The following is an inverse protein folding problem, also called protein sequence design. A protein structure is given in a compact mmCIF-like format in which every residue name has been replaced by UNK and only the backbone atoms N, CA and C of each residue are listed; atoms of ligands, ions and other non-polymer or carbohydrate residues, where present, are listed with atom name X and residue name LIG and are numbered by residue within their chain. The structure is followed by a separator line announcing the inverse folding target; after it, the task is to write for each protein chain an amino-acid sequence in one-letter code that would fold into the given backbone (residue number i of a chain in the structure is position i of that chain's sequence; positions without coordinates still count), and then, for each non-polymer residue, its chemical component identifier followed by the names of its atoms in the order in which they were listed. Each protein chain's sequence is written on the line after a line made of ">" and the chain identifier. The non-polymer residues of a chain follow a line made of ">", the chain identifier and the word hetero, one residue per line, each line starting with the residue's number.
data_IF_910680394753
#
_entry.id   IF_910680394753
#
_cell.length_a   1.000
_cell.length_b   1.000
_cell.length_c   1.000
_cell.angle_alpha   90.00
_cell.angle_beta   90.00
_cell.angle_gamma   90.00
#
_symmetry.space_group_name_H-M   'P 1'
#
loop_
_entity.id
_entity.type
_entity.pdbx_description
1 polymer ?
#
# COMPACT_ATOMS: atom_id res chain seq x y z
N UNK A 1 -73.61 54.18 -24.34
CA UNK A 1 -72.96 55.79 -24.57
C UNK A 1 -71.61 55.66 -23.83
N UNK A 2 -70.94 56.60 -24.06
CA UNK A 2 -69.88 56.60 -23.01
C UNK A 2 -69.21 55.14 -22.31
N UNK A 3 -67.96 55.50 -22.87
CA UNK A 3 -66.18 55.55 -22.81
C UNK A 3 -66.48 56.14 -21.28
N UNK A 4 -64.91 55.72 -20.64
CA UNK A 4 -63.69 55.80 -21.54
C UNK A 4 -62.80 54.45 -20.44
N UNK A 5 -61.19 54.42 -20.06
CA UNK A 5 -60.28 54.87 -21.02
C UNK A 5 -59.25 54.02 -20.50
N UNK A 6 -57.63 54.03 -21.37
CA UNK A 6 -56.70 53.37 -21.37
C UNK A 6 -55.94 52.83 -20.06
N UNK A 7 -55.17 52.15 -19.75
CA UNK A 7 -53.89 52.15 -20.51
C UNK A 7 -53.54 50.57 -20.55
N UNK A 8 -52.56 50.40 -21.36
CA UNK A 8 -51.70 49.42 -22.17
C UNK A 8 -50.16 48.90 -20.99
N UNK A 9 -50.21 47.08 -21.29
CA UNK A 9 -49.04 46.73 -21.63
C UNK A 9 -49.01 45.44 -21.74
N UNK A 10 -48.29 44.99 -22.93
CA UNK A 10 -47.95 43.59 -23.65
C UNK A 10 -46.79 43.00 -22.44
N UNK A 11 -46.58 41.72 -22.43
CA UNK A 11 -46.84 40.59 -24.07
C UNK A 11 -46.74 39.22 -23.14
N UNK A 12 -47.78 38.56 -23.74
CA UNK A 12 -47.84 36.82 -24.14
C UNK A 12 -46.86 36.10 -22.73
N UNK A 13 -47.10 34.88 -22.52
CA UNK A 13 -46.68 33.80 -21.79
C UNK A 13 -46.52 32.90 -23.05
N UNK A 14 -45.69 32.06 -22.54
CA UNK A 14 -45.43 30.19 -23.07
C UNK A 14 -44.60 29.69 -22.75
N UNK A 15 -44.92 28.46 -22.39
CA UNK A 15 -44.09 27.04 -21.86
C UNK A 15 -43.77 26.24 -22.55
N UNK A 16 -42.49 25.57 -22.37
CA UNK A 16 -41.61 24.61 -23.15
C UNK A 16 -40.19 24.21 -22.46
N UNK A 17 -40.58 22.68 -22.05
CA UNK A 17 -39.50 22.20 -21.95
C UNK A 17 -37.78 22.25 -21.52
N UNK A 18 -37.32 21.29 -20.84
CA UNK A 18 -35.80 21.32 -20.44
C UNK A 18 -34.66 20.76 -21.20
N UNK A 19 -34.12 20.97 -21.89
CA UNK A 19 -33.05 20.71 -22.86
C UNK A 19 -31.97 21.94 -23.12
N UNK A 20 -31.12 22.00 -22.56
CA UNK A 20 -29.95 22.69 -23.27
C UNK A 20 -28.53 22.96 -21.72
N UNK A 21 -28.54 22.47 -20.89
CA UNK A 21 -27.66 22.71 -19.89
C UNK A 21 -27.01 21.85 -19.41
N UNK A 22 -27.45 20.31 -19.83
CA UNK A 22 -26.63 19.37 -19.53
C UNK A 22 -25.30 19.43 -21.00
N UNK A 23 -25.76 19.43 -22.17
CA UNK A 23 -24.97 19.05 -23.37
C UNK A 23 -23.89 20.38 -23.16
N UNK A 24 -23.36 21.24 -22.80
CA UNK A 24 -22.49 22.09 -22.86
C UNK A 24 -21.19 22.23 -21.47
N UNK A 25 -21.50 21.26 -20.82
CA UNK A 25 -20.51 21.02 -20.01
C UNK A 25 -19.65 19.57 -20.41
N UNK A 26 -19.92 18.63 -21.31
CA UNK A 26 -19.84 17.82 -21.47
C UNK A 26 -18.28 17.66 -22.36
N UNK A 27 -18.73 18.88 -23.39
CA UNK A 27 -17.51 19.12 -24.48
C UNK A 27 -16.49 19.97 -24.21
N UNK A 28 -15.98 20.39 -23.15
CA UNK A 28 -14.70 20.66 -22.79
C UNK A 28 -13.74 19.49 -21.64
N UNK A 29 -14.03 18.73 -21.58
CA UNK A 29 -13.31 17.42 -21.00
C UNK A 29 -13.26 16.39 -21.69
N UNK A 30 -13.14 16.54 -23.53
CA UNK A 30 -12.69 15.56 -24.31
C UNK A 30 -12.13 16.73 -25.39
N UNK A 31 -11.19 16.86 -25.44
CA UNK A 31 -9.62 17.39 -25.97
C UNK A 31 -8.76 18.20 -25.44
N UNK A 32 -7.73 16.98 -24.63
CA UNK A 32 -6.53 17.01 -24.75
C UNK A 32 -6.00 15.94 -24.24
N UNK A 33 -5.68 15.06 -24.69
CA UNK A 33 -5.39 13.45 -25.17
C UNK A 33 -4.67 12.78 -26.47
N UNK A 34 -4.18 14.06 -26.81
CA UNK A 34 -3.50 13.70 -28.29
C UNK A 34 -2.06 13.43 -27.78
N UNK A 35 -2.08 11.77 -27.80
CA UNK A 35 -0.98 10.80 -27.96
C UNK A 35 0.56 11.04 -28.68
N UNK A 36 1.67 11.04 -27.95
CA UNK A 36 2.74 11.06 -28.69
C UNK A 36 3.77 11.23 -27.65
N UNK A 37 3.89 12.09 -26.81
CA UNK A 37 4.63 12.36 -25.75
C UNK A 37 5.14 11.50 -24.96
N UNK A 38 4.16 10.57 -24.68
CA UNK A 38 4.25 9.77 -23.62
C UNK A 38 4.90 8.39 -23.09
N UNK A 39 6.30 8.20 -24.22
CA UNK A 39 7.06 7.20 -23.85
C UNK A 39 8.10 7.73 -23.17
N UNK A 40 8.51 9.14 -23.40
CA UNK A 40 9.65 9.76 -22.37
C UNK A 40 9.70 9.59 -20.81
N UNK A 41 8.10 9.68 -20.66
CA UNK A 41 7.72 9.92 -19.48
C UNK A 41 8.18 9.11 -18.11
N UNK A 42 8.14 7.74 -18.72
CA UNK A 42 7.92 6.41 -17.96
C UNK A 42 9.47 5.75 -17.06
N UNK A 43 10.34 7.04 -17.65
CA UNK A 43 11.79 6.46 -17.48
C UNK A 43 12.38 7.75 -15.99
N UNK A 44 11.40 8.65 -15.28
CA UNK A 44 11.74 9.64 -14.75
C UNK A 44 11.54 9.32 -13.51
N UNK A 45 10.93 8.47 -12.68
CA UNK A 45 10.63 8.57 -11.61
C UNK A 45 11.76 7.37 -10.89
N UNK A 46 13.25 6.85 -11.75
CA UNK A 46 14.46 6.49 -11.29
C UNK A 46 15.00 7.84 -11.16
N UNK A 47 14.95 8.40 -9.77
CA UNK A 47 16.58 9.05 -9.60
C UNK A 47 17.91 8.27 -9.51
N UNK A 48 18.19 8.86 -10.04
CA UNK A 48 19.60 8.10 -10.39
C UNK A 48 20.45 7.91 -9.16
N UNK A 49 20.84 6.32 -8.95
CA UNK A 49 21.87 5.60 -8.14
C UNK A 49 23.07 6.40 -8.61
N UNK A 50 23.54 7.02 -7.61
CA UNK A 50 24.75 7.48 -8.09
C UNK A 50 26.41 6.39 -7.96
N UNK A 51 26.43 5.98 -9.26
CA UNK A 51 27.26 5.24 -10.17
C UNK A 51 26.97 3.68 -8.95
N UNK A 52 25.87 3.05 -9.04
CA UNK A 52 26.25 1.69 -8.40
C UNK A 52 27.58 0.78 -8.46
N UNK A 53 27.83 0.80 -9.86
CA UNK A 53 29.06 0.62 -9.84
C UNK A 53 30.64 1.39 -8.89
N UNK A 54 30.29 2.55 -8.61
CA UNK A 54 31.21 3.00 -7.63
C UNK A 54 31.18 2.95 -6.10
N UNK A 55 29.89 2.54 -6.14
CA UNK A 55 29.32 2.28 -4.59
C UNK A 55 29.61 1.13 -4.51
N UNK A 56 29.73 0.04 -5.00
CA UNK A 56 30.07 -1.23 -4.78
C UNK A 56 31.23 -1.39 -5.07
N UNK A 57 32.61 -0.12 -5.41
CA UNK A 57 33.68 -0.51 -4.85
C UNK A 57 34.32 0.40 -4.04
N UNK A 58 33.27 1.57 -3.26
CA UNK A 58 33.47 2.09 -2.66
C UNK A 58 33.31 1.18 -0.81
N UNK A 59 31.85 0.36 -0.89
CA UNK A 59 31.59 -0.15 -0.09
C UNK A 59 33.06 -0.91 0.67
N UNK A 60 33.54 -1.35 -0.50
CA UNK A 60 34.69 -2.32 -0.21
C UNK A 60 36.06 -1.29 0.91
N UNK A 61 35.87 -0.34 1.23
CA UNK A 61 37.20 0.57 1.37
C UNK A 61 36.81 1.83 2.25
N UNK A 62 35.27 1.52 3.03
CA UNK A 62 35.13 2.11 4.58
C UNK A 62 34.82 1.34 5.09
N UNK A 63 34.87 0.25 5.56
CA UNK A 63 34.37 -0.42 7.39
C UNK A 63 35.20 0.27 7.98
N UNK A 64 34.58 1.21 8.34
CA UNK A 64 34.94 2.30 9.32
C UNK A 64 34.22 2.91 10.48
N UNK A 65 33.91 2.45 11.65
CA UNK A 65 33.00 2.50 12.76
C UNK A 65 31.52 2.73 12.08
N UNK A 66 30.86 1.96 12.84
CA UNK A 66 29.21 2.02 12.66
C UNK A 66 28.52 0.81 13.01
N UNK A 67 29.13 -0.52 12.55
CA UNK A 67 28.05 -1.50 13.25
C UNK A 67 28.39 -2.35 14.02
N UNK A 68 27.35 -2.95 14.70
CA UNK A 68 27.37 -3.84 15.98
C UNK A 68 26.32 -5.27 14.71
N UNK A 69 26.34 -5.37 13.52
CA UNK A 69 25.23 -6.79 13.09
C UNK A 69 26.33 -7.38 12.22
N UNK A 70 26.29 -8.75 11.94
CA UNK A 70 27.19 -9.88 11.03
C UNK A 70 26.76 -9.38 9.43
N UNK A 71 25.34 -8.82 9.45
CA UNK A 71 24.89 -8.84 7.58
C UNK A 71 25.31 -7.31 6.68
N UNK A 72 25.40 -7.77 5.52
CA UNK A 72 25.37 -6.43 4.94
C UNK A 72 24.28 -6.25 3.80
N UNK A 73 24.51 -5.22 2.87
CA UNK A 73 23.22 -5.23 2.69
C UNK A 73 23.89 -4.01 1.24
N UNK A 74 22.88 -4.93 -0.10
CA UNK A 74 23.45 -4.57 -1.63
C UNK A 74 21.88 -4.36 -2.04
N UNK A 75 21.69 -3.26 -2.83
CA UNK A 75 20.42 -2.32 -3.04
C UNK A 75 20.36 -3.19 -4.67
N UNK A 76 19.57 -3.11 -5.29
CA UNK A 76 19.48 -3.66 -6.65
C UNK A 76 19.10 -2.95 -7.52
N UNK A 77 18.79 -3.00 -8.68
CA UNK A 77 18.42 -1.47 -9.56
C UNK A 77 16.54 -1.89 -9.55
N UNK A 78 15.58 -1.12 -9.12
CA UNK A 78 14.29 -1.24 -9.46
C UNK A 78 13.56 -1.98 -10.04
N UNK A 79 14.07 -1.25 -11.19
CA UNK A 79 13.34 -1.50 -12.31
C UNK A 79 13.69 -3.16 -13.07
N UNK A 80 14.80 -3.84 -12.64
CA UNK A 80 15.28 -4.86 -12.76
C UNK A 80 14.65 -6.27 -12.11
N UNK A 81 14.22 -5.71 -10.61
CA UNK A 81 14.43 -6.37 -9.48
C UNK A 81 12.89 -6.84 -9.39
N UNK A 82 12.06 -6.40 -10.27
CA UNK A 82 10.73 -6.47 -9.77
C UNK A 82 9.90 -6.70 -11.60
N UNK A 83 9.19 -8.12 -11.73
CA UNK A 83 8.72 -8.48 -13.30
C UNK A 83 7.01 -7.75 -13.03
N UNK A 84 6.74 -7.93 -11.45
CA UNK A 84 5.36 -6.95 -11.34
C UNK A 84 4.88 -5.74 -11.91
N UNK A 85 5.98 -4.97 -11.96
CA UNK A 85 6.05 -3.16 -11.94
C UNK A 85 6.35 -3.45 -13.60
N UNK A 86 6.19 -4.39 -14.43
CA UNK A 86 5.96 -4.36 -15.95
C UNK A 86 4.77 -4.69 -16.49
N UNK A 87 3.78 -5.10 -15.63
CA UNK A 87 2.26 -5.73 -15.63
C UNK A 87 1.58 -4.03 -15.70
N UNK A 88 0.63 -3.84 -16.25
CA UNK A 88 -0.10 -2.88 -17.04
C UNK A 88 -1.49 -2.42 -15.99
N UNK A 89 -1.45 -3.24 -15.89
CA UNK A 89 -2.89 -3.54 -15.41
C UNK A 89 -2.89 -3.09 -13.85
N UNK A 90 -2.02 -4.19 -13.14
CA UNK A 90 -1.17 -3.71 -12.17
C UNK A 90 -0.92 -2.34 -11.61
N UNK A 91 0.12 -1.60 -12.41
CA UNK A 91 0.50 -0.42 -12.46
C UNK A 91 -0.77 1.02 -12.96
N UNK A 92 -1.52 0.44 -13.40
CA UNK A 92 -2.87 0.97 -13.63
C UNK A 92 -3.64 1.05 -12.46
N UNK A 93 -3.81 -0.25 -11.81
CA UNK A 93 -4.75 0.02 -10.51
C UNK A 93 -4.09 0.53 -9.65
N UNK A 94 -2.08 0.09 -9.31
CA UNK A 94 -1.93 0.97 -7.93
C UNK A 94 -2.14 2.60 -8.13
N UNK A 95 -1.93 2.80 -9.85
CA UNK A 95 -2.23 4.61 -9.32
C UNK A 95 -3.49 5.30 -9.02
N UNK A 96 -4.42 4.59 -9.52
CA UNK A 96 -6.33 4.89 -9.55
C UNK A 96 -6.14 4.58 -8.05
N UNK A 97 -5.70 3.56 -7.26
CA UNK A 97 -5.64 3.31 -5.54
C UNK A 97 -4.93 4.21 -4.93
N UNK A 98 -4.28 5.49 -5.14
CA UNK A 98 -3.21 6.35 -4.46
C UNK A 98 -1.83 5.36 -4.03
N UNK A 99 -1.90 4.27 -4.73
CA UNK A 99 -0.59 3.51 -4.54
C UNK A 99 0.46 3.31 -5.60
N UNK A 100 0.78 4.82 -6.28
CA UNK A 100 1.60 4.79 -7.53
C UNK A 100 2.85 5.36 -7.05
N UNK A 101 3.29 5.81 -7.89
CA UNK A 101 5.22 5.88 -7.54
C UNK A 101 5.37 7.31 -6.50
N UNK A 102 3.85 8.49 -6.95
CA UNK A 102 4.22 9.86 -6.04
C UNK A 102 3.89 9.60 -4.33
N UNK A 103 3.72 8.05 -4.32
CA UNK A 103 3.23 7.65 -2.45
C UNK A 103 3.46 6.38 -2.33
N UNK A 104 4.17 5.48 -2.86
CA UNK A 104 4.40 4.39 -3.21
C UNK A 104 5.80 3.82 -3.77
N UNK A 105 6.65 3.21 -3.32
CA UNK A 105 7.51 2.52 -4.21
C UNK A 105 7.85 1.19 -3.47
N UNK A 106 8.48 0.16 -4.40
CA UNK A 106 9.39 -1.10 -4.20
C UNK A 106 10.90 -1.04 -4.46
N UNK A 107 11.82 -1.72 -3.53
CA UNK A 107 13.28 -1.92 -3.41
C UNK A 107 13.17 -3.56 -3.20
N UNK A 108 14.42 -3.57 -3.89
CA UNK A 108 14.85 -4.96 -3.02
C UNK A 108 16.61 -4.62 -2.71
N UNK A 109 17.27 -5.39 -2.69
CA UNK A 109 18.31 -6.05 -1.18
C UNK A 109 18.71 -7.15 -1.92
N UNK A 110 20.21 -7.22 -1.93
CA UNK A 110 20.73 -9.20 -1.41
C UNK A 110 21.41 -8.31 -0.03
N UNK A 111 21.35 -9.74 0.42
CA UNK A 111 22.07 -9.82 2.07
C UNK A 111 22.99 -10.89 1.98
N UNK A 112 23.91 -10.67 2.97
CA UNK A 112 25.07 -11.89 3.34
C UNK A 112 25.26 -11.58 5.17
N UNK A 113 25.74 -12.60 5.75
CA UNK A 113 25.79 -13.78 5.89
C UNK A 113 23.69 -14.27 5.61
N UNK A 114 23.80 -15.52 5.85
CA UNK A 114 22.28 -15.97 5.44
C UNK A 114 21.94 -15.69 6.98
N UNK A 115 20.69 -15.25 7.08
CA UNK A 115 19.49 -14.95 8.06
C UNK A 115 18.90 -16.21 8.25
N UNK A 116 18.79 -17.08 9.79
CA UNK A 116 18.11 -17.55 10.31
C UNK A 116 16.86 -17.02 11.20
N UNK A 117 15.62 -17.42 10.88
CA UNK A 117 14.26 -17.42 11.02
C UNK A 117 14.51 -16.70 12.41
N UNK A 118 14.67 -17.01 13.31
CA UNK A 118 14.36 -16.53 14.62
C UNK A 118 15.43 -15.11 14.78
N UNK A 119 16.08 -14.70 14.32
CA UNK A 119 17.07 -13.46 14.36
C UNK A 119 16.05 -12.17 13.48
N UNK A 120 15.22 -12.88 12.77
CA UNK A 120 13.84 -11.46 12.12
C UNK A 120 13.91 -10.64 12.65
N UNK A 121 14.12 -10.49 14.44
CA UNK A 121 13.33 -9.14 15.38
C UNK A 121 14.89 -8.32 15.08
N UNK A 122 15.97 -9.08 15.04
CA UNK A 122 17.19 -8.24 14.87
C UNK A 122 17.90 -8.28 13.55
N UNK A 123 17.37 -8.95 12.54
CA UNK A 123 17.44 -8.17 11.32
C UNK A 123 17.20 -7.09 10.48
N UNK A 124 15.75 -6.73 11.05
CA UNK A 124 15.36 -5.91 10.65
C UNK A 124 15.50 -4.16 11.43
N UNK A 125 15.77 -3.87 12.36
CA UNK A 125 16.61 -3.19 13.15
C UNK A 125 18.18 -2.64 12.25
N UNK A 126 18.76 -4.10 12.24
CA UNK A 126 19.92 -3.78 11.74
C UNK A 126 20.28 -3.28 9.86
N UNK A 127 19.24 -3.57 9.40
CA UNK A 127 18.67 -3.71 8.04
C UNK A 127 18.04 -2.04 7.88
N UNK A 128 17.37 -1.60 8.80
CA UNK A 128 16.87 0.03 8.68
C UNK A 128 18.37 0.45 9.00
N UNK A 129 18.84 0.49 10.10
CA UNK A 129 20.63 1.32 10.65
C UNK A 129 21.36 1.22 9.58
N UNK A 130 21.53 0.06 8.31
CA UNK A 130 22.78 -0.29 7.64
C UNK A 130 22.63 1.44 6.48
N UNK A 131 23.87 1.84 6.64
CA UNK A 131 23.62 3.18 5.82
C UNK A 131 23.98 3.17 4.23
N UNK A 132 24.08 1.66 3.51
CA UNK A 132 23.60 2.07 2.38
C UNK A 132 21.65 1.45 1.86
N UNK A 133 21.12 1.24 2.83
CA UNK A 133 20.29 0.93 2.75
C UNK A 133 19.61 2.30 3.17
N UNK A 134 19.98 3.24 3.96
CA UNK A 134 19.46 4.59 4.29
C UNK A 134 19.49 5.49 3.19
N UNK A 135 20.20 5.12 2.20
CA UNK A 135 20.66 5.68 1.26
C UNK A 135 19.91 5.38 -0.02
N UNK A 136 19.57 4.35 0.14
CA UNK A 136 18.49 3.19 -1.14
C UNK A 136 17.04 3.67 -1.15
N UNK A 137 16.82 3.42 0.02
CA UNK A 137 15.43 4.09 0.34
C UNK A 137 14.84 5.43 0.92
N UNK A 138 13.92 6.17 0.37
CA UNK A 138 13.86 7.08 0.49
C UNK A 138 12.73 7.07 1.58
N UNK A 139 12.20 8.41 2.39
CA UNK A 139 10.97 8.77 2.98
C UNK A 139 9.95 9.79 2.70
N UNK A 140 8.63 9.36 3.14
CA UNK A 140 7.69 10.61 2.96
C UNK A 140 7.96 11.60 4.02
N UNK A 141 7.75 13.33 3.95
CA UNK A 141 7.54 13.80 4.55
C UNK A 141 6.14 14.82 5.26
N UNK A 142 6.51 15.30 6.23
CA UNK A 142 4.41 15.96 6.21
C UNK A 142 4.08 17.02 5.64
N UNK A 143 4.90 17.47 4.63
CA UNK A 143 5.49 18.87 3.49
C UNK A 143 4.96 17.87 2.02
N UNK A 144 4.75 16.51 2.10
CA UNK A 144 4.89 16.30 0.65
C UNK A 144 5.60 15.74 -0.51
N UNK A 145 7.15 16.14 0.11
CA UNK A 145 8.07 15.52 -0.43
C UNK A 145 8.48 14.15 0.06
N UNK A 146 9.51 13.64 -0.66
CA UNK A 146 10.40 12.26 -0.44
C UNK A 146 11.91 13.38 -0.27
N UNK A 147 12.49 12.45 0.70
CA UNK A 147 14.06 12.70 0.84
C UNK A 147 14.62 11.24 1.71
N UNK A 148 16.08 11.06 1.51
CA UNK A 148 16.47 9.90 1.99
C UNK A 148 16.37 9.44 3.26
N UNK A 149 16.13 8.53 3.38
CA UNK A 149 15.54 7.80 4.70
C UNK A 149 16.43 8.24 5.87
N UNK A 150 17.62 7.84 5.66
CA UNK A 150 18.61 8.97 6.54
C UNK A 150 18.59 7.65 7.84
N UNK A 151 19.17 8.42 9.55
CA UNK A 151 19.19 7.50 10.45
C UNK A 151 17.70 8.07 11.21
N UNK A 152 17.46 6.83 11.62
CA UNK A 152 15.88 6.69 12.41
C UNK A 152 16.01 5.61 13.66
N UNK A 153 15.33 6.52 14.25
CA UNK A 153 15.55 5.80 15.99
C UNK A 153 14.53 4.33 15.88
N UNK A 154 15.55 3.01 15.77
CA UNK A 154 14.91 2.17 14.84
C UNK A 154 14.20 1.32 16.85
N UNK A 155 14.38 1.87 17.85
CA UNK A 155 13.34 1.53 18.70
C UNK A 155 12.34 2.49 19.31
N UNK A 156 12.04 3.62 18.22
CA UNK A 156 10.53 4.28 18.32
C UNK A 156 9.38 3.27 17.11
N UNK A 157 10.49 2.14 16.17
CA UNK A 157 9.37 1.46 15.56
C UNK A 157 9.25 0.58 16.53
N UNK A 158 8.27 -0.57 15.93
CA UNK A 158 7.43 -1.58 16.22
C UNK A 158 7.05 -2.21 14.60
N UNK A 159 7.19 -3.83 14.71
CA UNK A 159 7.64 -4.62 14.33
C UNK A 159 6.44 -5.99 14.33
N UNK A 160 5.26 -5.76 13.50
CA UNK A 160 3.74 -6.74 13.18
C UNK A 160 4.33 -7.95 12.30
N UNK A 161 4.68 -9.10 13.17
CA UNK A 161 4.97 -10.51 12.33
C UNK A 161 4.17 -10.79 10.97
N UNK A 162 4.33 -11.09 9.96
CA UNK A 162 3.54 -11.77 8.70
C UNK A 162 3.86 -12.77 8.90
N UNK A 163 2.99 -13.69 8.51
CA UNK A 163 2.88 -15.26 7.98
C UNK A 163 3.22 -15.16 6.85
N UNK A 164 3.98 -16.15 6.16
CA UNK A 164 4.14 -16.36 4.57
C UNK A 164 3.27 -17.82 3.97
N UNK A 165 2.57 -18.54 4.88
CA UNK A 165 2.38 -19.83 4.78
C UNK A 165 1.04 -20.07 3.45
N UNK A 166 0.56 -19.19 3.23
CA UNK A 166 -0.54 -19.12 1.55
C UNK A 166 0.01 -19.08 0.60
N UNK A 167 0.04 -20.32 -0.55
CA UNK A 167 0.63 -20.10 -1.75
C UNK A 167 -0.20 -19.81 -3.07
N UNK A 168 -1.45 -20.33 -2.12
CA UNK A 168 -2.93 -19.67 -3.62
C UNK A 168 -3.84 -18.36 -2.94
N UNK A 169 -4.63 -18.00 -3.87
CA UNK A 169 -5.27 -17.07 -3.44
C UNK A 169 -7.02 -17.83 -3.00
N UNK A 170 -7.32 -18.81 -2.46
CA UNK A 170 -8.33 -19.65 -1.63
C UNK A 170 -8.75 -19.08 -0.30
N UNK A 171 -7.59 -18.54 0.63
CA UNK A 171 -7.67 -17.48 1.58
C UNK A 171 -8.77 -16.80 1.54
N UNK A 172 -9.15 -16.40 0.52
CA UNK A 172 -10.14 -14.84 0.42
C UNK A 172 -11.52 -16.04 -0.22
N UNK A 173 -11.33 -16.64 -0.23
CA UNK A 173 -12.91 -17.61 -0.96
C UNK A 173 -13.95 -17.42 0.25
N UNK A 174 -13.60 -16.83 1.93
CA UNK A 174 -14.50 -16.68 2.62
C UNK A 174 -15.90 -14.97 2.70
N UNK A 175 -15.02 -14.35 1.20
CA UNK A 175 -15.91 -13.30 0.76
C UNK A 175 -16.90 -13.70 -0.28
N UNK A 176 -16.54 -14.82 -1.02
CA UNK A 176 -18.27 -15.38 -1.44
C UNK A 176 -18.68 -15.88 -0.47
N UNK A 177 -18.19 -16.95 0.72
CA UNK A 177 -19.47 -17.76 1.44
C UNK A 177 -20.27 -17.03 2.45
N UNK A 178 -19.42 -15.68 3.02
CA UNK A 178 -20.04 -14.60 3.72
C UNK A 178 -21.16 -13.32 3.01
N UNK A 179 -21.23 -13.46 1.84
CA UNK A 179 -21.54 -12.47 1.06
C UNK A 179 -21.08 -10.92 0.93
N UNK A 180 -19.35 -11.14 1.40
CA UNK A 180 -19.26 -9.56 1.34
C UNK A 180 -19.01 -9.27 -0.23
N UNK A 181 -18.49 -10.70 -0.54
CA UNK A 181 -18.69 -10.04 -2.63
C UNK A 181 -19.45 -11.31 -3.01
N UNK A 182 -20.52 -10.82 -3.97
CA UNK A 182 -21.55 -11.87 -4.83
C UNK A 182 -20.78 -13.01 -5.91
N UNK A 183 -21.64 -13.81 -6.24
CA UNK A 183 -20.77 -14.87 -7.16
C UNK A 183 -20.77 -14.73 -8.23
N UNK A 184 -21.21 -13.48 -8.85
CA UNK A 184 -20.91 -12.90 -10.02
C UNK A 184 -19.07 -11.58 -9.88
N UNK A 185 -18.60 -11.75 -8.55
CA UNK A 185 -17.50 -10.63 -8.67
C UNK A 185 -17.75 -9.41 -8.26
N UNK A 186 -18.73 -9.13 -7.43
CA UNK A 186 -19.68 -7.72 -7.03
C UNK A 186 -19.60 -7.35 -5.65
N UNK A 187 -18.81 -6.69 -5.06
CA UNK A 187 -18.69 -6.42 -3.95
C UNK A 187 -20.09 -5.66 -3.35
N UNK A 188 -20.40 -6.45 -2.17
CA UNK A 188 -21.96 -5.90 -1.38
C UNK A 188 -21.37 -4.50 -0.70
N UNK A 189 -22.09 -3.80 -1.67
CA UNK A 189 -22.60 -1.94 -1.05
C UNK A 189 -23.18 -2.10 0.41
N UNK A 190 -22.58 -1.10 1.09
CA UNK A 190 -23.49 -0.78 2.47
C UNK A 190 -23.88 0.66 2.02
N UNK A 191 -23.83 1.55 3.85
CA UNK A 191 -24.41 2.67 3.94
C UNK A 191 -22.63 3.44 4.13
N UNK A 192 -22.52 3.94 3.66
CA UNK A 192 -21.12 4.96 4.38
C UNK A 192 -21.26 5.21 6.08
N UNK A 193 -20.13 4.46 6.70
CA UNK A 193 -20.44 4.08 7.97
C UNK A 193 -18.58 4.83 8.62
N UNK A 194 -18.86 5.51 10.00
CA UNK A 194 -17.48 6.03 10.36
C UNK A 194 -17.29 5.30 11.35
N UNK A 195 -15.66 3.94 11.28
CA UNK A 195 -15.44 3.03 11.80
C UNK A 195 -14.05 4.03 12.73
N UNK A 196 -14.66 4.16 14.16
CA UNK A 196 -13.51 4.80 15.38
C UNK A 196 -12.66 4.14 15.37
N UNK A 197 -11.13 4.90 16.19
CA UNK A 197 -9.90 4.00 16.52
C UNK A 197 -10.04 3.43 18.47
N UNK A 198 -11.54 3.63 18.41
CA UNK A 198 -11.51 2.40 20.31
C UNK A 198 -11.49 1.20 19.48
N UNK A 199 -11.96 0.91 18.13
CA UNK A 199 -11.57 -0.12 17.70
C UNK A 199 -10.35 -1.18 17.68
N UNK A 200 -9.97 -1.13 18.82
CA UNK A 200 -8.80 -2.43 18.86
C UNK A 200 -8.44 -3.35 18.44
N UNK A 201 -7.31 -3.13 17.07
CA UNK A 201 -7.24 -4.31 16.80
C UNK A 201 -6.35 -5.81 17.43
N UNK A 202 -6.90 -6.52 17.66
CA UNK A 202 -6.64 -7.65 18.50
C UNK A 202 -5.16 -8.63 18.14
N UNK A 203 -4.06 -8.72 18.42
CA UNK A 203 -2.79 -9.70 18.05
C UNK A 203 -3.17 -10.23 18.66
N UNK A 204 -3.67 -11.20 18.66
CA UNK A 204 -3.88 -12.57 19.94
C UNK A 204 -2.88 -13.22 20.66
N UNK A 205 -1.55 -13.01 19.69
CA UNK A 205 -0.10 -13.84 20.01
C UNK A 205 0.32 -13.20 21.23
N UNK A 206 0.04 -13.93 22.75
CA UNK A 206 0.51 -13.08 23.82
C UNK A 206 1.87 -12.89 24.38
N UNK A 207 3.20 -13.03 23.40
CA UNK A 207 4.10 -12.81 23.94
C UNK A 207 4.42 -11.74 22.54
N UNK A 208 3.37 -10.81 22.31
CA UNK A 208 4.01 -9.60 21.06
C UNK A 208 2.34 -8.75 21.39
N UNK A 209 1.57 -9.52 21.85
CA UNK A 209 0.46 -8.62 21.97
C UNK A 209 0.40 -7.01 23.08
N UNK A 210 1.50 -6.05 22.04
CA UNK A 210 1.00 -4.92 22.75
C UNK A 210 -0.39 -4.46 21.61
N UNK A 211 -1.67 -3.66 22.39
CA UNK A 211 -2.60 -3.59 21.93
C UNK A 211 -2.43 -2.50 20.93
N UNK A 212 -2.36 -2.61 19.40
CA UNK A 212 -2.91 -1.82 18.34
C UNK A 212 -3.86 -1.49 18.33
N UNK A 213 -4.02 -0.26 18.84
CA UNK A 213 -5.30 1.22 18.94
C UNK A 213 -4.78 1.55 17.50
N UNK A 214 -5.41 1.62 16.08
CA UNK A 214 -5.01 2.05 15.41
C UNK A 214 -5.63 3.55 15.16
N UNK A 215 -5.03 4.76 15.07
CA UNK A 215 -5.84 5.89 15.37
C UNK A 215 -6.37 6.79 13.82
N UNK A 216 -6.41 5.61 13.27
CA UNK A 216 -7.33 5.95 11.86
C UNK A 216 -8.44 5.65 11.68
N UNK A 217 -9.02 6.98 11.72
CA UNK A 217 -10.47 6.77 11.07
C UNK A 217 -10.80 6.29 9.70
N UNK A 218 -11.78 5.26 9.91
CA UNK A 218 -12.02 5.16 8.26
C UNK A 218 -13.61 5.13 7.95
N UNK A 219 -14.17 5.37 6.85
CA UNK A 219 -15.19 6.07 6.21
C UNK A 219 -15.31 4.28 5.27
N UNK A 220 -16.39 3.17 5.55
CA UNK A 220 -16.69 1.58 5.10
C UNK A 220 -18.26 2.10 4.13
N UNK A 221 -17.62 2.65 2.63
CA UNK A 221 -18.68 2.36 1.55
C UNK A 221 -18.88 1.02 1.41
N UNK A 222 -18.43 -0.08 1.63
CA UNK A 222 -18.58 -1.61 1.47
C UNK A 222 -18.42 -2.64 2.44
N UNK A 223 -18.73 -3.82 2.31
CA UNK A 223 -18.21 -4.75 2.95
C UNK A 223 -17.40 -5.34 2.95
N UNK A 224 -16.21 -5.58 1.70
CA UNK A 224 -15.29 -5.60 1.80
C UNK A 224 -14.40 -4.36 2.82
N UNK A 225 -14.44 -3.18 2.67
CA UNK A 225 -13.81 -2.62 3.47
C UNK A 225 -14.21 -2.68 4.95
N UNK A 226 -15.58 -2.75 5.78
CA UNK A 226 -15.76 -3.19 6.48
C UNK A 226 -15.35 -4.46 7.60
N UNK A 227 -15.29 -5.82 6.49
CA UNK A 227 -13.96 -6.67 7.04
C UNK A 227 -12.91 -6.92 7.08
N UNK A 228 -12.12 -5.14 7.01
CA UNK A 228 -10.78 -4.97 7.17
C UNK A 228 -10.60 -4.46 8.14
N UNK A 229 -11.75 -3.50 8.36
CA UNK A 229 -11.50 -2.21 9.57
C UNK A 229 -11.88 -2.68 10.70
N UNK A 230 -12.94 -3.38 10.71
CA UNK A 230 -14.35 -3.08 12.19
C UNK A 230 -14.58 -4.95 12.42
N UNK A 231 -13.77 -4.92 13.56
CA UNK A 231 -13.91 -6.10 14.45
C UNK A 231 -15.36 -6.05 15.23
N UNK A 232 -16.27 -5.00 15.02
CA UNK A 232 -17.43 -5.13 15.48
C UNK A 232 -18.45 -5.64 14.63
N UNK A 233 -18.09 -5.44 13.45
CA UNK A 233 -19.07 -6.17 12.46
C UNK A 233 -18.89 -8.00 12.94
N UNK A 234 -20.53 -8.68 12.10
CA UNK A 234 -20.96 -9.83 12.30
C UNK A 234 -19.92 -10.69 11.51
N UNK A 235 -19.37 -10.17 10.28
CA UNK A 235 -18.67 -10.39 8.62
C UNK A 235 -17.15 -10.38 9.44
N UNK A 236 -16.83 -9.99 10.41
CA UNK A 236 -14.68 -10.01 10.84
C UNK A 236 -14.61 -11.72 10.87
N UNK A 237 -15.65 -12.12 11.65
CA UNK A 237 -15.03 -13.94 11.14
C UNK A 237 -15.18 -14.04 10.14
N UNK A 238 -15.17 -13.58 9.36
CA UNK A 238 -14.85 -14.57 7.92
C UNK A 238 -13.45 -15.28 8.06
N UNK A 239 -12.53 -14.38 8.44
CA UNK A 239 -11.04 -14.45 8.56
C UNK A 239 -10.71 -14.25 9.81
N UNK A 240 -9.49 -15.53 10.46
CA UNK A 240 -9.60 -16.23 11.48
C UNK A 240 -8.03 -15.41 11.78
N UNK A 241 -7.83 -15.02 13.11
CA UNK A 241 -6.36 -14.70 13.64
C UNK A 241 -5.66 -14.65 12.50
N UNK A 242 -4.90 -15.73 12.36
CA UNK A 242 -4.13 -16.83 11.78
C UNK A 242 -3.87 -16.55 10.06
N UNK A 243 -5.32 -16.35 9.39
CA UNK A 243 -5.59 -15.52 8.28
C UNK A 243 -5.16 -14.12 8.10
N UNK A 244 -5.58 -13.24 8.90
CA UNK A 244 -5.53 -11.49 8.90
C UNK A 244 -4.01 -11.19 9.51
N UNK A 245 -2.84 -12.58 9.62
CA UNK A 245 -1.47 -12.38 9.50
C UNK A 245 -0.69 -12.62 8.74
N UNK A 246 -1.35 -13.28 7.31
CA UNK A 246 -0.92 -13.69 6.61
C UNK A 246 -0.76 -12.11 5.45
N UNK A 247 0.69 -12.19 5.05
CA UNK A 247 1.30 -11.14 4.11
C UNK A 247 0.35 -10.96 3.24
N UNK A 248 -0.36 -12.30 2.24
CA UNK A 248 -1.17 -12.07 1.41
C UNK A 248 -2.97 -11.41 2.05
N UNK A 249 -2.63 -11.75 3.11
CA UNK A 249 -4.20 -11.05 4.07
C UNK A 249 -3.86 -9.02 3.84
N UNK A 250 -2.57 -9.14 3.99
CA UNK A 250 -2.37 -7.20 3.84
C UNK A 250 -1.95 -6.84 2.36
N UNK A 251 -1.04 -7.70 2.25
CA UNK A 251 -1.64 -6.94 0.82
C UNK A 251 -3.19 -6.98 -0.06
N UNK A 252 -3.93 -7.48 0.59
CA UNK A 252 -5.36 -7.21 -0.21
C UNK A 252 -5.73 -5.80 0.61
N UNK A 253 -5.50 -5.71 1.88
CA UNK A 253 -5.64 -4.61 3.01
C UNK A 253 -5.23 -3.69 2.42
N UNK A 254 -4.09 -3.70 1.70
CA UNK A 254 -3.44 -1.85 1.81
C UNK A 254 -3.67 -1.90 0.20
N UNK A 255 -4.28 -2.89 -0.58
CA UNK A 255 -5.07 -2.25 -1.82
C UNK A 255 -6.07 -1.89 -1.94
N UNK A 256 -7.30 -2.35 -1.08
CA UNK A 256 -8.73 -2.21 -0.87
C UNK A 256 -8.76 -0.88 -0.14
N UNK A 257 -8.02 -0.68 0.87
CA UNK A 257 -8.02 0.25 1.59
C UNK A 257 -7.34 2.08 0.87
N UNK A 258 -6.25 1.72 0.09
CA UNK A 258 -5.62 2.35 -0.99
C UNK A 258 -4.80 3.99 0.10
N UNK A 259 -4.35 4.84 -0.98
CA UNK A 259 -3.86 5.87 -0.61
C UNK A 259 -4.67 7.14 -0.64
N UNK A 260 -3.80 8.42 -0.22
CA UNK A 260 -4.64 9.13 -0.36
C UNK A 260 -5.79 9.57 -1.15
N UNK A 261 -5.90 8.87 -2.63
CA UNK A 261 -6.68 9.54 -4.06
C UNK A 261 -6.86 7.85 -4.08
N UNK A 262 -7.78 7.42 -3.68
CA UNK A 262 -7.99 6.02 -3.53
C UNK A 262 -9.32 6.17 -4.55
N UNK A 263 -9.66 5.11 -5.97
CA UNK A 263 -10.88 5.24 -6.37
C UNK A 263 -11.24 3.64 -6.20
N UNK A 264 -11.87 3.26 -5.46
CA UNK A 264 -12.24 1.92 -4.96
C UNK A 264 -12.53 1.18 -6.41
N UNK A 265 -13.02 -0.39 -6.49
CA UNK A 265 -13.50 -0.95 -7.19
C UNK A 265 -14.80 -1.29 -6.49
N UNK A 266 -15.60 -1.26 -7.71
CA UNK A 266 -17.32 -2.23 -7.64
C UNK A 266 -17.10 -3.74 -7.28
N UNK A 267 -15.62 -4.31 -7.86
CA UNK A 267 -15.79 -6.14 -8.45
C UNK A 267 -14.42 -6.06 -7.30
N UNK A 268 -14.65 -7.61 -6.93
CA UNK A 268 -12.85 -7.96 -6.18
C UNK A 268 -12.07 -8.32 -7.17
N UNK A 269 -12.38 -8.79 -8.91
CA UNK A 269 -11.41 -9.00 -9.32
C UNK A 269 -10.06 -8.14 -9.43
N UNK A 270 -9.55 -7.06 -9.43
CA UNK A 270 -8.75 -5.76 -9.88
C UNK A 270 -8.13 -6.60 -8.52
N UNK A 271 -8.54 -6.26 -7.43
CA UNK A 271 -7.81 -6.40 -6.10
C UNK A 271 -6.85 -8.06 -6.45
N UNK A 272 -7.69 -8.91 -6.34
CA UNK A 272 -7.19 -10.44 -6.67
C UNK A 272 -5.89 -10.32 -7.44
N UNK A 273 -6.25 -9.64 -8.61
CA UNK A 273 -5.28 -9.83 -10.07
C UNK A 273 -3.95 -8.84 -9.23
N UNK A 274 -4.27 -7.85 -8.55
CA UNK A 274 -2.74 -7.09 -8.40
C UNK A 274 -2.39 -8.05 -7.21
N UNK A 275 -2.89 -8.26 -5.80
CA UNK A 275 -2.51 -9.41 -5.11
C UNK A 275 -1.93 -10.11 -5.50
N UNK A 276 -1.96 -11.21 -6.25
CA UNK A 276 -1.76 -11.90 -6.96
C UNK A 276 -0.45 -11.91 -7.61
N UNK A 277 -0.50 -10.90 -8.46
CA UNK A 277 0.95 -10.30 -9.27
C UNK A 277 2.07 -9.57 -8.77
N UNK A 278 1.60 -9.11 -7.28
CA UNK A 278 2.79 -8.19 -6.63
C UNK A 278 3.45 -9.90 -5.63
N UNK A 279 3.01 -10.38 -4.89
CA UNK A 279 2.98 -11.18 -4.57
C UNK A 279 4.02 -12.40 -4.66
N UNK A 280 4.07 -12.76 -5.83
CA UNK A 280 4.76 -14.13 -6.62
C UNK A 280 6.53 -13.10 -7.09
N UNK A 281 6.48 -12.09 -6.97
CA UNK A 281 7.43 -11.16 -6.58
C UNK A 281 7.85 -10.54 -5.81
N UNK A 282 7.24 -10.28 -4.30
CA UNK A 282 8.31 -10.51 -3.05
C UNK A 282 8.08 -12.25 -2.25
N UNK A 283 7.22 -13.16 -2.65
CA UNK A 283 7.47 -14.67 -1.85
C UNK A 283 7.95 -15.40 -2.71
N UNK A 284 8.69 -16.54 -2.64
CA UNK A 284 9.29 -17.88 -3.33
C UNK A 284 8.60 -19.14 -2.93
N UNK A 285 7.51 -19.49 -3.97
CA UNK A 285 7.49 -21.13 -2.80
C UNK A 285 8.25 -22.06 -3.75
N UNK A 286 8.53 -22.65 -2.42
CA UNK A 286 9.79 -23.98 -2.82
C UNK A 286 9.07 -25.46 -2.31
N UNK A 287 9.57 -26.11 -2.63
CA UNK A 287 8.68 -27.95 -2.84
C UNK A 287 9.63 -28.31 -1.68
N UNK A 288 8.57 -28.44 -0.80
CA UNK A 288 9.31 -29.28 0.19
C UNK A 288 9.50 -31.05 -0.13
N UNK A 289 10.40 -31.91 1.00
CA UNK A 289 10.57 -33.22 0.72
C UNK A 289 9.51 -34.04 0.12
N UNK A 290 8.42 -33.87 1.01
CA UNK A 290 7.66 -34.67 1.03
C UNK A 290 6.37 -34.51 -0.36
N UNK A 291 7.15 -33.20 -0.99
CA UNK A 291 6.40 -32.65 -2.35
C UNK A 291 5.22 -31.42 -2.51
N UNK A 292 5.09 -31.32 -0.68
CA UNK A 292 4.13 -29.95 -0.65
C UNK A 292 5.02 -28.59 -1.10
N UNK A 293 4.15 -27.87 -1.16
CA UNK A 293 4.55 -26.39 -2.18
C UNK A 293 4.12 -25.57 -0.84
N UNK A 294 5.92 -24.99 -0.39
CA UNK A 294 5.76 -24.06 0.79
C UNK A 294 6.77 -22.51 0.30
N UNK A 295 6.00 -21.72 1.14
CA UNK A 295 6.96 -20.16 0.68
C UNK A 295 7.29 -20.18 1.82
N UNK A 296 8.37 -19.90 1.49
CA UNK A 296 10.17 -20.17 2.77
C UNK A 296 10.50 -18.49 3.48
N UNK A 297 9.51 -17.99 3.10
CA UNK A 297 9.58 -15.97 3.06
C UNK A 297 9.68 -16.09 4.79
N UNK A 298 10.08 -14.76 5.20
CA UNK A 298 9.72 -14.17 6.40
C UNK A 298 8.95 -12.66 6.08
N UNK A 299 8.13 -12.05 6.78
CA UNK A 299 7.41 -10.75 6.34
C UNK A 299 7.26 -9.95 7.73
N UNK A 300 7.50 -8.77 7.72
CA UNK A 300 6.70 -7.89 9.08
C UNK A 300 6.06 -6.68 8.54
N UNK A 301 5.58 -6.00 9.07
CA UNK A 301 5.14 -4.92 8.84
C UNK A 301 5.99 -4.04 9.67
N UNK A 302 6.67 -2.97 9.24
CA UNK A 302 7.11 -1.95 10.06
C UNK A 302 6.07 -0.78 10.45
N UNK A 303 5.94 -0.36 11.76
CA UNK A 303 4.78 0.61 12.43
C UNK A 303 5.65 1.87 13.21
N UNK A 304 5.41 2.98 13.26
CA UNK A 304 6.40 3.96 13.67
C UNK A 304 5.26 3.99 15.09
N UNK A 305 5.64 3.68 16.11
CA UNK A 305 4.65 4.12 17.30
C UNK A 305 4.79 5.31 18.10
N UNK A 306 5.92 5.91 18.12
CA UNK A 306 6.92 7.29 18.48
C UNK A 306 7.05 7.99 17.45
N UNK A 307 7.60 9.11 17.61
CA UNK A 307 8.47 10.00 17.40
C UNK A 307 9.18 10.81 18.11
N UNK A 308 10.21 10.46 18.90
CA UNK A 308 11.35 11.17 19.82
C UNK A 308 11.71 12.51 18.71
N UNK A 309 11.55 13.36 19.65
CA UNK A 309 12.11 14.97 19.23
C UNK A 309 14.07 14.65 18.40
N UNK A 310 13.77 15.18 17.59
CA UNK A 310 15.06 15.23 17.18
C UNK A 310 15.49 13.84 15.90
N UNK A 311 14.76 12.54 15.75
CA UNK A 311 15.00 11.91 14.84
C UNK A 311 14.26 12.56 13.38
N UNK A 312 14.62 11.11 12.20
CA UNK A 312 13.99 11.21 11.36
C UNK A 312 12.43 10.37 11.24
N UNK A 313 11.55 10.92 11.27
CA UNK A 313 10.26 9.72 11.18
C UNK A 313 10.24 8.99 10.13
N UNK A 314 10.09 7.79 10.14
CA UNK A 314 9.68 6.53 8.98
C UNK A 314 8.29 7.13 7.95
N UNK A 315 7.72 7.23 8.79
CA UNK A 315 6.25 7.95 8.24
C UNK A 315 6.29 9.57 8.09
N UNK A 316 5.28 10.46 7.93
CA UNK A 316 4.97 11.89 7.81
C UNK A 316 3.80 11.84 9.12
N UNK A 317 2.90 10.74 9.69
CA UNK A 317 1.86 10.96 10.13
C UNK A 317 1.57 9.28 10.68
N UNK A 318 1.15 9.42 11.85
CA UNK A 318 0.63 7.90 12.26
C UNK A 318 -0.71 7.48 11.56
N UNK A 319 -0.80 6.41 10.68
CA UNK A 319 -2.21 6.09 9.73
C UNK A 319 -1.80 4.54 9.70
N UNK A 320 -2.61 3.28 9.45
CA UNK A 320 -2.91 2.47 9.19
C UNK A 320 -1.81 2.00 7.70
N UNK A 321 -1.86 3.00 6.75
CA UNK A 321 -1.78 2.93 5.50
C UNK A 321 -0.46 3.85 5.43
N UNK A 322 -0.19 4.13 6.39
CA UNK A 322 1.29 4.66 6.01
C UNK A 322 2.49 3.55 6.99
N UNK A 323 2.86 2.45 5.86
CA UNK A 323 3.53 1.01 6.09
C UNK A 323 4.57 0.88 5.06
N UNK A 324 5.54 0.00 5.72
CA UNK A 324 6.65 -0.80 5.08
C UNK A 324 6.67 -1.85 5.52
N UNK A 325 6.26 -2.53 4.43
CA UNK A 325 6.59 -4.01 4.32
C UNK A 325 7.75 -4.30 4.14
N UNK A 326 8.31 -5.44 5.23
CA UNK A 326 9.61 -6.16 4.60
C UNK A 326 9.70 -7.36 4.73
N UNK A 327 9.76 -7.55 3.03
CA UNK A 327 9.84 -9.45 3.27
C UNK A 327 11.11 -9.99 2.87
N UNK A 328 11.48 -10.92 3.67
CA UNK A 328 12.52 -11.57 3.48
C UNK A 328 12.93 -13.17 3.06
N UNK A 329 13.34 -12.84 1.48
CA UNK A 329 13.49 -14.36 1.38
C UNK A 329 15.00 -15.23 1.65
N UNK A 330 14.88 -15.54 2.80
CA UNK A 330 15.94 -16.62 3.37
C UNK A 330 17.03 -17.94 2.06
N UNK A 331 16.04 -18.42 1.18
CA UNK A 331 16.74 -19.12 -0.04
C UNK A 331 17.32 -18.28 -1.09
N UNK A 332 17.03 -17.36 -1.77
CA UNK A 332 17.63 -16.23 -2.29
C UNK A 332 18.53 -15.15 -1.70
N UNK A 333 18.12 -14.78 -0.47
CA UNK A 333 18.85 -14.20 0.14
C UNK A 333 18.80 -12.62 0.19
N UNK A 334 17.52 -12.71 -0.29
CA UNK A 334 16.88 -10.72 -0.56
C UNK A 334 16.29 -10.45 -0.01
N UNK A 335 15.66 -8.88 0.41
CA UNK A 335 15.11 -8.49 1.14
C UNK A 335 14.21 -7.45 0.31
N UNK A 336 12.77 -7.47 -0.23
CA UNK A 336 11.72 -7.29 -0.68
C UNK A 336 11.22 -5.83 0.41
N UNK A 337 11.30 -4.55 -0.45
CA UNK A 337 10.40 -3.66 0.80
C UNK A 337 9.38 -2.83 -0.25
N UNK A 338 8.14 -2.88 0.43
CA UNK A 338 7.30 -1.99 0.24
C UNK A 338 6.63 -1.50 1.15
N UNK A 339 7.31 -0.08 0.04
CA UNK A 339 6.71 1.45 1.48
C UNK A 339 5.55 2.09 0.67
N UNK A 340 4.99 2.99 1.15
CA UNK A 340 3.76 3.81 1.72
C UNK A 340 3.79 4.78 2.08
N UNK A 341 3.21 5.86 2.00
CA UNK A 341 3.30 6.72 2.86
C UNK A 341 2.22 8.20 2.33
N UNK A 342 1.64 8.82 2.94
CA UNK A 342 0.88 10.27 2.65
C UNK A 342 1.05 10.80 4.26
N UNK A 343 1.12 12.43 4.01
CA UNK A 343 1.04 13.14 5.00
C UNK A 343 -0.45 13.25 5.60
N UNK A 344 -0.83 13.19 4.55
CA UNK A 344 -2.77 13.17 4.93
C UNK A 344 -3.65 12.32 4.00
N UNK A 345 -4.59 11.51 4.70
CA UNK A 345 -6.01 10.78 3.82
C UNK A 345 -6.55 11.66 3.78
N UNK A 346 -7.37 11.83 2.97
CA UNK A 346 -8.72 12.80 2.40
C UNK A 346 -9.91 11.15 2.73
N UNK A 347 -10.89 11.50 3.89
CA UNK A 347 -11.96 11.37 4.38
C UNK A 347 -13.30 11.82 3.22
#
# INVERSE_FOLDING_TARGET
>A
MVASTASCTTTTSTTSTPSARAARRSRRRRQRYDALGAISFLLQAIAPIPDAAAASKRVHAMTSHGQQHPWTFVPHDPGQSFSCLRDRELCASLGKWGLGPDHAYLRKFSYDPYMPEYRLRDFVPAFLQDPGVQQALQVLQPNDTWRPMGPIDTASLRFRPLRTTVVDMTLFDPLFTTGIVRPNGTITKCFDEYVSPDTITLIDDAETAETWMDPSDFVVSDELQRVLVDPTSERYAAFSTSARQELLFALLEHMVLGGRVNQFEDELAPYLHAVRTLYKDLVSPSKLPDGTLAVQGMAVQVVQHESRAGGAALFPMRHRQNFMLVVVDPVRRHVAVWYHASPNYYQ
#
